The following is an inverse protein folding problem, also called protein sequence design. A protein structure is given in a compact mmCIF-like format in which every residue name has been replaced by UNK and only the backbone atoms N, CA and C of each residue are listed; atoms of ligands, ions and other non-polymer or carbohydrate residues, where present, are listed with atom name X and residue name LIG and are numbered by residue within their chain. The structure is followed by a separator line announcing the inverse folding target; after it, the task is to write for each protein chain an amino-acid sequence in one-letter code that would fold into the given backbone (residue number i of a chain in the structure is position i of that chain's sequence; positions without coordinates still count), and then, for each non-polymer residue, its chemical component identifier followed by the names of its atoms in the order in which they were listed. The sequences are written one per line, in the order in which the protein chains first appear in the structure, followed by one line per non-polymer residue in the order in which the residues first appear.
data_IF_989904727933
#
_entry.id   IF_989904727933
#
_cell.length_a   1.000
_cell.length_b   1.000
_cell.length_c   1.000
_cell.angle_alpha   90.00
_cell.angle_beta   90.00
_cell.angle_gamma   90.00
#
_symmetry.space_group_name_H-M   'P 1'
#
loop_
_entity.id
_entity.type
_entity.pdbx_description
1 polymer ?
#
# COMPACT_ATOMS: atom_id res chain seq x y z
N UNK A 1 11.22 1.21 1.70
CA UNK A 1 11.22 -0.16 2.61
C UNK A 1 12.23 0.24 3.29
N UNK A 2 13.09 0.89 2.78
CA UNK A 2 14.30 0.49 3.24
C UNK A 2 15.14 1.74 3.72
N UNK A 3 14.09 2.98 4.07
CA UNK A 3 14.57 4.20 4.32
C UNK A 3 15.11 3.83 6.09
N UNK A 4 16.06 4.77 6.36
CA UNK A 4 16.97 4.53 7.73
C UNK A 4 16.80 5.62 8.74
N UNK A 5 15.54 7.04 8.07
CA UNK A 5 14.93 8.11 8.81
C UNK A 5 14.70 7.67 10.21
N UNK A 6 14.81 7.87 10.71
CA UNK A 6 14.22 7.91 12.10
C UNK A 6 12.39 8.74 11.97
N UNK A 7 11.60 8.22 12.81
CA UNK A 7 10.45 8.63 13.16
C UNK A 7 10.72 9.65 14.49
N UNK A 8 10.02 10.73 14.34
CA UNK A 8 9.64 11.35 15.36
C UNK A 8 9.30 9.92 16.66
N UNK A 9 9.86 10.85 17.79
CA UNK A 9 9.40 9.32 19.62
C UNK A 9 8.02 9.31 19.62
N UNK A 10 7.50 10.24 19.05
CA UNK A 10 5.58 9.81 19.60
C UNK A 10 5.00 9.35 18.17
N UNK A 11 5.92 9.16 16.98
CA UNK A 11 5.13 8.03 16.37
C UNK A 11 5.68 6.56 16.45
N UNK A 12 7.28 6.46 17.10
CA UNK A 12 8.02 4.65 17.42
C UNK A 12 6.86 4.16 18.37
N UNK A 13 6.73 3.26 18.18
CA UNK A 13 6.11 2.22 18.49
C UNK A 13 6.21 0.49 18.50
N UNK A 14 5.86 -0.64 19.09
CA UNK A 14 6.14 -1.84 19.16
C UNK A 14 4.45 -1.98 18.30
N UNK A 15 4.85 -2.78 17.03
CA UNK A 15 3.53 -3.50 16.48
C UNK A 15 3.50 -4.62 15.82
N UNK A 16 2.39 -5.31 16.75
CA UNK A 16 2.15 -6.55 16.41
C UNK A 16 1.79 -7.10 15.44
N UNK A 17 2.24 -8.07 14.69
CA UNK A 17 1.88 -8.50 12.98
C UNK A 17 0.42 -9.40 13.39
N UNK A 18 0.21 -9.36 12.34
CA UNK A 18 -0.93 -10.93 12.28
C UNK A 18 -0.34 -11.81 12.65
N UNK A 19 0.73 -12.23 12.63
CA UNK A 19 1.49 -13.43 13.23
C UNK A 19 1.83 -13.64 14.22
N UNK A 20 1.55 -12.67 15.04
CA UNK A 20 2.20 -12.44 16.74
C UNK A 20 3.20 -11.97 16.72
N UNK A 21 4.15 -11.84 15.97
CA UNK A 21 5.37 -11.62 16.44
C UNK A 21 5.35 -9.77 16.51
N UNK A 22 5.83 -9.49 17.52
CA UNK A 22 6.17 -7.95 18.06
C UNK A 22 7.84 -7.39 16.88
N UNK A 23 7.45 -6.66 16.17
CA UNK A 23 8.01 -5.55 15.39
C UNK A 23 8.41 -4.41 16.42
N UNK A 24 9.39 -3.51 16.09
CA UNK A 24 9.70 -1.65 16.74
C UNK A 24 9.65 -1.29 14.98
N UNK A 25 8.88 -0.09 15.26
CA UNK A 25 8.66 0.42 14.30
C UNK A 25 9.24 1.87 14.87
N UNK A 26 10.49 1.86 13.94
CA UNK A 26 11.18 3.20 14.35
C UNK A 26 11.63 4.11 13.47
N UNK A 27 11.49 3.26 12.13
CA UNK A 27 12.16 4.35 11.03
C UNK A 27 11.09 4.09 9.90
N UNK A 28 11.08 5.50 9.03
CA UNK A 28 9.84 5.46 7.85
C UNK A 28 10.22 3.88 7.21
N UNK A 29 11.24 3.39 6.85
CA UNK A 29 10.94 2.26 6.12
C UNK A 29 10.80 0.76 6.96
N UNK A 30 10.70 0.92 8.61
CA UNK A 30 10.13 0.11 9.48
C UNK A 30 8.60 0.37 8.91
N UNK A 31 8.00 1.62 9.04
CA UNK A 31 6.41 1.83 9.04
C UNK A 31 5.77 1.89 7.86
N UNK A 32 6.71 1.87 6.69
CA UNK A 32 6.13 1.43 5.38
C UNK A 32 6.45 -0.15 5.16
N UNK A 33 7.64 -0.99 5.83
CA UNK A 33 7.40 -2.46 5.19
C UNK A 33 6.47 -2.76 6.28
N UNK A 34 6.33 -2.59 7.44
CA UNK A 34 5.29 -3.49 7.72
C UNK A 34 3.84 -2.89 7.04
N UNK A 35 3.42 -1.71 6.83
CA UNK A 35 2.03 -1.46 6.31
C UNK A 35 2.30 -2.39 5.20
N UNK A 36 2.62 -2.61 4.39
CA UNK A 36 2.77 -3.70 2.74
C UNK A 36 2.63 -4.69 3.34
N UNK A 37 3.69 -5.24 4.36
CA UNK A 37 3.46 -6.98 4.68
C UNK A 37 2.09 -7.20 5.26
N UNK A 38 1.60 -6.12 6.00
CA UNK A 38 -0.06 -6.40 6.51
C UNK A 38 -0.92 -6.53 5.79
N UNK A 39 -0.86 -5.75 5.13
CA UNK A 39 -2.32 -4.78 4.04
C UNK A 39 -2.10 -5.86 2.47
N UNK A 40 -0.49 -6.25 2.22
CA UNK A 40 -0.54 -7.00 1.19
C UNK A 40 -0.16 -8.41 1.30
N UNK A 41 0.29 -8.44 2.05
CA UNK A 41 0.85 -10.25 2.25
C UNK A 41 2.25 -10.75 1.04
N UNK A 42 3.30 -9.46 0.87
CA UNK A 42 3.89 -9.25 0.23
C UNK A 42 4.93 -8.27 0.46
N UNK A 43 6.13 -9.17 -0.19
CA UNK A 43 7.27 -8.49 0.02
C UNK A 43 8.19 -8.23 -0.81
N UNK A 44 7.54 -8.52 -2.10
CA UNK A 44 8.71 -8.48 -3.76
C UNK A 44 8.21 -7.08 -3.68
N UNK A 45 9.32 -6.24 -4.80
CA UNK A 45 9.19 -4.93 -5.13
C UNK A 45 9.71 -5.42 -6.77
N UNK A 46 9.16 -4.43 -7.69
CA UNK A 46 8.37 -3.05 -7.50
C UNK A 46 6.87 -3.84 -7.79
N UNK A 47 5.92 -3.15 -7.02
CA UNK A 47 4.39 -3.69 -6.19
C UNK A 47 3.65 -2.24 -6.51
N UNK A 48 2.44 -2.17 -7.27
CA UNK A 48 1.94 -0.73 -7.73
C UNK A 48 0.55 -1.45 -6.98
N UNK A 49 0.50 -0.31 -6.32
CA UNK A 49 -1.55 -0.03 -5.70
C UNK A 49 -1.88 1.08 -5.94
N UNK A 50 -3.02 1.14 -6.18
CA UNK A 50 -4.13 2.34 -6.83
C UNK A 50 -5.18 2.58 -5.37
N UNK A 51 -4.91 3.86 -5.04
CA UNK A 51 -5.77 3.90 -3.37
C UNK A 51 -6.68 5.18 -4.36
N UNK A 52 -7.51 5.36 -3.35
CA UNK A 52 -8.79 6.20 -3.23
C UNK A 52 -7.98 7.36 -2.32
N UNK A 53 -8.62 8.74 -2.21
CA UNK A 53 -8.00 9.73 -0.94
C UNK A 53 -8.49 9.03 0.38
N UNK A 54 -9.25 8.52 0.47
CA UNK A 54 -9.84 7.35 1.66
C UNK A 54 -8.78 5.97 2.23
N UNK A 55 -7.69 5.96 1.21
CA UNK A 55 -7.57 4.54 1.55
C UNK A 55 -7.89 3.41 0.65
N UNK A 56 -8.70 3.24 0.20
CA UNK A 56 -9.94 1.98 -0.36
C UNK A 56 -8.92 1.85 -1.82
N UNK A 57 -8.76 0.66 -1.78
CA UNK A 57 -8.08 -0.06 -3.11
C UNK A 57 -8.98 0.59 -4.28
N UNK A 58 -8.38 0.87 -5.39
CA UNK A 58 -9.25 1.43 -6.50
C UNK A 58 -9.44 0.08 -7.77
N UNK A 59 -8.23 -0.82 -7.57
CA UNK A 59 -8.20 -1.73 -8.66
C UNK A 59 -7.03 -2.90 -7.59
N UNK A 60 -7.08 -4.14 -8.43
CA UNK A 60 -6.35 -5.17 -7.68
C UNK A 60 -4.85 -4.86 -8.32
N UNK A 61 -4.10 -4.76 -7.36
CA UNK A 61 -2.56 -4.42 -7.46
C UNK A 61 -1.61 -5.16 -8.48
N UNK A 62 -0.62 -4.52 -9.06
CA UNK A 62 -0.07 -5.33 -9.96
C UNK A 62 1.71 -5.66 -9.88
N UNK A 63 2.72 -6.29 -9.34
CA UNK A 63 4.03 -6.45 -9.24
C UNK A 63 4.92 -6.14 -10.65
N UNK A 64 6.02 -6.36 -11.07
CA UNK A 64 6.15 -5.92 -11.91
C UNK A 64 6.12 -6.40 -13.18
N UNK A 65 5.36 -4.99 -14.08
CA UNK A 65 4.54 -5.21 -15.07
C UNK A 65 5.66 -3.90 -16.14
N UNK A 66 6.58 -4.54 -16.96
CA UNK A 66 7.18 -3.64 -17.54
C UNK A 66 6.55 -3.69 -19.39
N UNK A 67 5.56 -4.41 -19.18
CA UNK A 67 4.62 -3.82 -20.63
C UNK A 67 4.02 -2.28 -20.53
N UNK A 68 3.85 -1.96 -21.35
CA UNK A 68 3.22 -0.32 -21.19
C UNK A 68 1.66 -0.42 -21.42
N UNK A 69 1.40 -1.48 -22.52
CA UNK A 69 -0.26 -1.59 -22.54
C UNK A 69 -1.01 -2.15 -21.28
N UNK A 70 -0.58 -3.34 -20.65
CA UNK A 70 -0.16 -3.67 -19.74
C UNK A 70 -0.96 -2.33 -18.61
N UNK A 71 0.37 -1.79 -18.38
CA UNK A 71 0.72 -1.11 -16.74
C UNK A 71 -0.62 -0.02 -17.27
N UNK A 72 -0.39 0.43 -18.24
CA UNK A 72 -2.02 1.67 -19.04
C UNK A 72 -3.15 1.46 -18.49
N UNK A 73 -3.61 -0.25 -18.81
CA UNK A 73 -4.38 -1.06 -18.60
C UNK A 73 -5.04 -0.91 -17.22
N UNK A 74 -3.72 -1.22 -16.64
CA UNK A 74 -3.95 -1.14 -14.79
C UNK A 74 -4.36 0.02 -14.13
N UNK A 75 -3.93 1.32 -15.29
CA UNK A 75 -4.14 2.86 -14.67
C UNK A 75 -5.63 3.10 -14.69
N UNK A 76 -6.25 2.45 -15.95
CA UNK A 76 -7.82 2.47 -16.76
C UNK A 76 -8.59 2.15 -15.77
N UNK A 77 -8.03 0.91 -15.38
CA UNK A 77 -9.12 0.07 -14.35
C UNK A 77 -8.97 1.14 -12.99
N UNK A 78 -8.05 1.50 -12.42
CA UNK A 78 -8.11 2.39 -11.27
C UNK A 78 -8.89 3.71 -11.45
N UNK A 79 -9.25 4.37 -12.59
CA UNK A 79 -9.80 5.19 -12.73
C UNK A 79 -11.57 4.96 -12.73
N UNK A 80 -11.11 3.82 -13.28
CA UNK A 80 -12.39 3.65 -13.19
C UNK A 80 -13.32 3.03 -12.16
N UNK A 81 -12.86 2.08 -10.71
CA UNK A 81 -12.49 2.18 -9.76
C UNK A 81 -13.07 2.99 -9.46
N UNK A 82 -12.17 4.73 -9.12
CA UNK A 82 -12.77 5.72 -8.41
C UNK A 82 -13.96 6.30 -8.54
N UNK A 83 -14.45 6.25 -10.22
CA UNK A 83 -15.96 6.44 -10.56
C UNK A 83 -16.75 5.81 -9.64
N UNK A 84 -16.34 4.41 -9.66
CA UNK A 84 -17.40 3.34 -8.82
C UNK A 84 -17.77 3.93 -7.63
N UNK A 85 -16.68 4.17 -6.74
CA UNK A 85 -16.37 4.71 -5.29
C UNK A 85 -17.26 5.86 -5.33
N UNK A 86 -17.07 6.79 -6.18
CA UNK A 86 -17.72 8.80 -5.97
C UNK A 86 -19.27 8.02 -6.24
N UNK A 87 -19.99 7.18 -7.45
CA UNK A 87 -21.12 6.75 -7.34
C UNK A 87 -22.10 5.87 -5.98
N UNK A 88 -20.70 5.21 -5.32
CA UNK A 88 -21.39 4.50 -4.09
C UNK A 88 -21.48 5.49 -3.17
N UNK A 89 -20.28 6.41 -3.09
CA UNK A 89 -20.61 7.74 -2.21
C UNK A 89 -21.85 8.68 -2.28
N UNK A 90 -22.60 8.58 -2.91
CA UNK A 90 -23.44 9.50 -3.89
C UNK A 90 -24.77 9.09 -3.27
N UNK A 91 -24.84 7.72 -2.78
CA UNK A 91 -26.12 7.52 -2.98
C UNK A 91 -26.25 7.11 -1.49
#
# INVERSE_FOLDING_TARGET
VDDKEELPEEEQHVYETSTGKKKLIETKGNKWSTLQSETFVISSQPYYALLSPEGKLLTDPVAYTPDASEYQAFLERGIEGMKVLDQQASR
#
